data_IF_130037415237
#
_entry.id   IF_130037415237
#
_cell.length_a   1.000
_cell.length_b   1.000
_cell.length_c   1.000
_cell.angle_alpha   90.00
_cell.angle_beta   90.00
_cell.angle_gamma   90.00
#
_symmetry.space_group_name_H-M   'P 1'
#
loop_
_entity.id
_entity.type
_entity.pdbx_description
1 polymer ?
#
# COMPACT_ATOMS: atom_id res chain seq x y z
N UNK A 1 -18.05 -1.70 -16.65
CA UNK A 1 -17.99 -0.41 -16.02
C UNK A 1 -18.01 0.38 -14.94
N UNK A 2 -18.21 0.13 -13.54
CA UNK A 2 -17.99 0.55 -12.70
C UNK A 2 -16.12 0.65 -12.03
N UNK A 3 -15.63 -0.96 -12.10
CA UNK A 3 -14.59 -0.88 -12.09
C UNK A 3 -13.51 0.18 -12.91
N UNK A 4 -13.94 0.40 -14.37
CA UNK A 4 -13.12 0.91 -15.36
C UNK A 4 -12.97 2.64 -15.13
N UNK A 5 -14.41 2.86 -14.32
CA UNK A 5 -14.12 4.27 -13.87
C UNK A 5 -13.99 4.61 -12.80
N UNK A 6 -13.54 3.56 -11.97
CA UNK A 6 -12.93 3.54 -10.43
C UNK A 6 -10.91 3.50 -11.25
N UNK A 7 -10.85 2.78 -11.78
CA UNK A 7 -9.74 2.81 -12.42
C UNK A 7 -9.31 4.16 -13.37
N UNK A 8 -10.06 5.15 -13.74
CA UNK A 8 -9.70 6.03 -14.27
C UNK A 8 -9.31 7.18 -13.39
N UNK A 9 -9.73 7.35 -12.12
CA UNK A 9 -9.99 8.24 -10.63
C UNK A 9 -8.62 7.74 -10.49
N UNK A 10 -8.08 6.40 -10.38
CA UNK A 10 -6.70 6.16 -9.65
C UNK A 10 -5.56 6.23 -10.80
N UNK A 11 -5.69 6.28 -11.98
CA UNK A 11 -4.36 6.73 -12.88
C UNK A 11 -4.48 7.97 -12.66
N UNK A 12 -5.22 9.01 -12.42
CA UNK A 12 -5.66 10.58 -12.49
C UNK A 12 -5.03 10.96 -11.13
N UNK A 13 -4.71 10.36 -10.12
CA UNK A 13 -3.77 10.36 -8.68
C UNK A 13 -2.52 9.92 -9.04
N UNK A 14 -2.25 8.63 -9.89
CA UNK A 14 -0.74 8.37 -10.17
C UNK A 14 -0.45 9.17 -10.63
N UNK A 15 -0.56 9.56 -12.01
CA UNK A 15 0.07 10.85 -12.95
C UNK A 15 0.73 12.08 -11.73
N UNK A 16 -0.94 12.23 -10.92
CA UNK A 16 0.50 13.44 -9.67
C UNK A 16 0.97 12.67 -8.98
N UNK A 17 1.14 11.60 -8.57
CA UNK A 17 2.30 10.72 -7.35
C UNK A 17 3.78 10.84 -8.01
N UNK A 18 3.28 10.51 -9.86
CA UNK A 18 4.46 10.82 -10.94
C UNK A 18 5.14 12.14 -11.20
N UNK A 19 4.68 12.77 -11.15
CA UNK A 19 5.08 14.25 -10.62
C UNK A 19 5.59 14.71 -10.00
N UNK A 20 5.52 14.39 -8.40
CA UNK A 20 5.66 14.70 -7.09
C UNK A 20 7.35 14.01 -7.22
N UNK A 21 7.24 12.43 -7.64
CA UNK A 21 8.39 11.90 -7.71
C UNK A 21 9.55 12.42 -8.89
N UNK A 22 9.53 12.85 -9.38
CA UNK A 22 9.86 13.89 -10.43
C UNK A 22 10.85 14.51 -10.16
N UNK A 23 9.71 15.65 -9.54
CA UNK A 23 10.50 16.73 -8.57
C UNK A 23 11.55 16.39 -7.90
N UNK A 24 10.89 15.72 -6.97
CA UNK A 24 11.75 15.06 -5.71
C UNK A 24 12.99 13.72 -5.96
N UNK A 25 13.55 13.42 -7.33
CA UNK A 25 13.95 12.22 -7.79
C UNK A 25 15.58 12.35 -7.07
N UNK A 26 16.03 13.54 -7.01
CA UNK A 26 18.15 13.35 -6.24
C UNK A 26 17.55 13.31 -4.68
N UNK A 27 16.98 13.43 -3.94
CA UNK A 27 16.54 13.36 -3.14
C UNK A 27 16.02 11.75 -2.67
N UNK A 28 15.31 11.37 -2.96
CA UNK A 28 14.74 10.00 -3.21
C UNK A 28 15.82 9.08 -3.46
N UNK A 29 16.83 8.99 -4.80
CA UNK A 29 17.66 8.90 -4.59
C UNK A 29 18.40 8.47 -3.57
N UNK A 30 19.47 9.19 -3.35
CA UNK A 30 19.79 9.71 -1.66
C UNK A 30 19.15 9.05 -0.67
N UNK A 31 18.07 9.40 -0.28
CA UNK A 31 17.17 8.62 0.71
C UNK A 31 17.09 7.14 0.49
N UNK A 32 17.06 6.32 -0.24
CA UNK A 32 17.25 5.34 -1.09
C UNK A 32 18.33 4.46 -0.54
N UNK A 33 19.96 5.22 -1.13
CA UNK A 33 21.15 4.64 -0.71
C UNK A 33 21.06 4.92 1.07
N UNK A 34 20.79 5.43 1.71
CA UNK A 34 21.28 5.70 2.66
C UNK A 34 20.14 5.71 4.29
N UNK A 35 19.18 4.97 3.82
CA UNK A 35 18.25 4.59 5.00
C UNK A 35 18.32 3.53 6.03
N UNK A 36 19.51 2.75 6.02
CA UNK A 36 20.28 2.97 6.88
C UNK A 36 21.15 3.29 8.00
N UNK A 37 21.18 5.45 7.37
CA UNK A 37 22.22 6.21 8.21
C UNK A 37 21.01 7.19 8.76
N UNK A 38 20.59 7.15 10.37
CA UNK A 38 19.88 8.09 10.58
C UNK A 38 20.05 9.33 10.81
N UNK A 39 21.21 10.01 10.56
CA UNK A 39 21.48 11.46 10.64
C UNK A 39 21.68 11.70 9.05
N UNK A 40 22.16 11.16 8.26
CA UNK A 40 21.84 11.72 6.69
C UNK A 40 20.08 11.29 6.43
N UNK A 41 19.00 10.39 6.51
CA UNK A 41 17.85 10.43 6.54
C UNK A 41 17.29 11.41 6.98
N UNK A 42 17.15 12.02 8.30
CA UNK A 42 16.63 13.10 9.63
C UNK A 42 17.02 15.06 8.33
N UNK A 43 18.32 14.52 7.40
CA UNK A 43 19.10 16.09 6.94
C UNK A 43 18.09 15.81 5.44
N UNK A 44 17.81 14.90 4.68
CA UNK A 44 17.20 14.82 3.57
C UNK A 44 15.56 14.87 3.49
N UNK A 45 15.28 14.32 5.18
CA UNK A 45 13.97 14.47 5.48
C UNK A 45 13.46 15.53 5.28
N UNK A 46 13.87 16.78 5.96
CA UNK A 46 14.23 18.27 5.45
C UNK A 46 13.91 19.01 4.26
N UNK A 47 14.31 18.35 3.36
CA UNK A 47 14.92 18.75 2.10
C UNK A 47 13.43 18.20 0.73
N UNK A 48 12.84 17.33 1.93
CA UNK A 48 11.51 16.47 0.84
C UNK A 48 10.25 17.44 1.45
N UNK A 49 10.09 18.30 0.64
CA UNK A 49 8.68 18.96 0.72
C UNK A 49 7.27 17.85 0.23
N UNK A 50 6.29 17.73 0.66
CA UNK A 50 4.75 17.50 0.03
C UNK A 50 5.00 16.48 0.42
N UNK A 51 5.55 15.29 1.26
CA UNK A 51 5.20 13.87 1.83
C UNK A 51 3.83 13.85 2.58
N UNK A 52 3.24 14.89 2.92
CA UNK A 52 1.77 14.53 3.10
C UNK A 52 0.74 14.83 1.51
N UNK A 53 1.41 15.39 0.54
CA UNK A 53 0.56 15.50 -0.69
C UNK A 53 0.56 13.55 -0.86
N UNK A 54 1.52 13.16 -1.13
CA UNK A 54 1.89 11.66 -1.60
C UNK A 54 0.74 10.87 -0.86
N UNK A 55 1.33 10.91 0.65
CA UNK A 55 -0.15 10.14 1.57
C UNK A 55 -1.35 10.43 1.10
N UNK A 56 -1.84 11.65 0.80
CA UNK A 56 -3.15 12.03 0.65
C UNK A 56 -3.86 11.67 -0.42
N UNK A 57 -3.06 11.40 -1.25
CA UNK A 57 -3.18 10.75 -2.84
C UNK A 57 -3.40 9.15 -3.27
N UNK A 58 -2.34 8.45 -1.84
CA UNK A 58 -2.08 7.46 -1.85
C UNK A 58 -3.13 7.06 -1.29
N UNK A 59 -3.82 7.73 0.20
CA UNK A 59 -4.99 6.80 0.71
C UNK A 59 -6.44 7.35 0.28
N UNK A 60 -6.29 8.27 -0.96
CA UNK A 60 -7.72 8.64 -2.03
C UNK A 60 -7.89 7.36 -2.63
N UNK A 61 -6.92 6.90 -3.42
CA UNK A 61 -6.30 5.44 -4.06
C UNK A 61 -6.84 4.43 -3.56
N UNK A 62 -6.26 4.40 -2.21
CA UNK A 62 -6.59 3.40 -1.41
C UNK A 62 -8.48 3.44 -0.89
N UNK A 63 -8.70 4.11 -0.79
CA UNK A 63 -10.07 4.43 -0.53
C UNK A 63 -10.80 4.05 -1.43
N UNK A 64 -10.30 4.11 -2.97
CA UNK A 64 -11.40 3.89 -4.02
C UNK A 64 -11.16 2.56 -4.31
N UNK A 65 -9.69 1.78 -3.94
CA UNK A 65 -9.45 0.26 -4.00
C UNK A 65 -10.50 -0.39 -3.29
N UNK A 66 -10.27 0.18 -1.64
CA UNK A 66 -11.49 -0.77 -0.57
C UNK A 66 -13.11 -0.58 -1.10
N UNK A 67 -13.19 0.40 -1.74
CA UNK A 67 -14.45 0.31 -2.26
C UNK A 67 -14.96 -0.53 -3.32
N UNK A 68 -13.65 -0.66 -4.23
CA UNK A 68 -14.10 -1.73 -5.36
C UNK A 68 -13.92 -3.41 -4.64
N UNK A 69 -13.26 -3.43 -3.56
CA UNK A 69 -13.08 -4.87 -3.17
C UNK A 69 -14.68 -4.72 -2.53
N UNK A 70 -15.15 -4.28 -1.60
CA UNK A 70 -16.17 -4.31 -1.19
C UNK A 70 -17.59 -4.64 -2.33
N UNK A 71 -17.07 -4.11 -3.48
CA UNK A 71 -17.92 -4.34 -4.58
C UNK A 71 -17.71 -5.53 -5.34
N UNK A 72 -16.66 -6.10 -5.11
CA UNK A 72 -16.19 -7.36 -5.95
C UNK A 72 -16.61 -8.63 -4.52
N UNK A 73 -16.46 -8.53 -3.48
CA UNK A 73 -17.09 -9.24 -2.56
C UNK A 73 -18.66 -9.52 -3.09
N UNK A 74 -18.85 -8.67 -2.81
CA UNK A 74 -20.34 -8.73 -3.09
C UNK A 74 -20.99 -9.41 -4.72
N UNK A 75 -20.00 -8.65 -5.21
CA UNK A 75 -20.32 -9.41 -6.87
C UNK A 75 -20.36 -11.11 -6.91
N UNK A 76 -19.15 -11.76 -5.72
CA UNK A 76 -18.57 -13.31 -5.80
C UNK A 76 -19.92 -14.01 -5.34
N UNK A 77 -20.35 -13.44 -3.93
CA UNK A 77 -21.64 -13.58 -3.56
C UNK A 77 -22.67 -14.09 -3.92
N UNK A 78 -23.31 -12.75 -5.19
CA UNK A 78 -24.34 -13.01 -6.44
C UNK A 78 -23.54 -14.30 -6.99
N UNK A 79 -22.71 -14.32 -7.65
CA UNK A 79 -22.12 -15.29 -8.68
C UNK A 79 -22.50 -16.41 -8.01
N UNK A 80 -21.80 -16.62 -6.90
CA UNK A 80 -22.20 -18.00 -6.08
C UNK A 80 -23.35 -18.24 -6.01
N UNK A 81 -24.15 -17.63 -5.88
CA UNK A 81 -25.58 -17.82 -5.49
C UNK A 81 -26.55 -18.41 -7.20
N UNK A 82 -26.23 -17.40 -7.77
CA UNK A 82 -26.71 -17.25 -9.14
C UNK A 82 -26.31 -18.56 -10.35
N UNK A 83 -24.90 -18.78 -10.33
CA UNK A 83 -24.39 -19.83 -10.98
C UNK A 83 -23.07 -20.34 -10.24
N UNK A 84 -23.96 -21.28 -9.75
CA UNK A 84 -22.30 -22.26 -8.73
C UNK A 84 -21.41 -22.89 -9.54
N UNK A 85 -22.19 -23.71 -10.97
CA UNK A 85 -21.55 -24.11 -11.84
C UNK A 85 -20.70 -23.60 -12.77
N UNK A 86 -20.94 -22.46 -12.82
CA UNK A 86 -19.52 -21.44 -13.61
C UNK A 86 -18.56 -21.10 -12.11
N UNK A 87 -19.24 -20.69 -11.25
CA UNK A 87 -17.87 -20.20 -10.07
C UNK A 87 -17.14 -21.42 -9.80
N UNK A 88 -17.39 -22.90 -9.71
CA UNK A 88 -16.64 -23.78 -9.43
C UNK A 88 -15.48 -23.71 -10.00
N UNK A 89 -15.81 -24.14 -11.17
CA UNK A 89 -14.02 -24.47 -12.31
C UNK A 89 -13.41 -22.58 -12.51
N UNK A 90 -13.98 -21.76 -12.05
CA UNK A 90 -13.15 -20.44 -12.24
C UNK A 90 -12.03 -20.43 -11.21
N UNK A 91 -12.94 -20.47 -9.82
CA UNK A 91 -12.30 -20.84 -8.72
C UNK A 91 -10.99 -21.63 -9.04
N UNK A 92 -11.46 -23.11 -9.51
CA UNK A 92 -9.84 -23.88 -9.63
C UNK A 92 -9.37 -23.36 -10.69
N UNK A 93 -9.84 -22.97 -11.92
CA UNK A 93 -9.06 -22.37 -12.70
C UNK A 93 -7.71 -21.24 -12.18
N UNK A 94 -8.62 -20.20 -11.01
CA UNK A 94 -7.22 -19.13 -10.33
C UNK A 94 -6.44 -19.97 -9.66
N UNK A 95 -6.89 -20.99 -8.69
CA UNK A 95 -6.29 -21.70 -7.80
C UNK A 95 -4.90 -22.45 -8.36
N UNK A 96 -5.23 -23.08 -9.78
CA UNK A 96 -3.91 -23.63 -10.47
C UNK A 96 -2.60 -22.38 -11.11
N UNK A 97 -2.74 -21.15 -10.88
CA UNK A 97 -1.78 -20.08 -11.06
C UNK A 97 -0.81 -20.51 -9.86
N UNK A 98 0.18 -20.31 -10.44
CA UNK A 98 1.63 -20.65 -9.76
C UNK A 98 2.48 -19.53 -9.75
N UNK A 99 3.26 -19.14 -9.43
CA UNK A 99 4.54 -18.23 -9.20
C UNK A 99 5.48 -18.30 -10.63
N UNK A 100 5.33 -19.56 -11.36
CA UNK A 100 5.72 -19.66 -12.41
C UNK A 100 4.89 -19.55 -13.82
N UNK A 101 3.77 -19.14 -13.40
CA UNK A 101 2.67 -19.13 -14.73
C UNK A 101 3.13 -18.00 -15.14
N UNK A 102 3.22 -18.16 -16.89
CA UNK A 102 3.27 -16.91 -17.61
C UNK A 102 2.69 -15.92 -17.15
N UNK A 103 3.08 -14.66 -17.45
CA UNK A 103 2.06 -13.45 -16.60
C UNK A 103 1.03 -13.59 -17.37
N UNK A 104 1.45 -13.29 -18.77
CA UNK A 104 0.04 -13.14 -19.90
C UNK A 104 -0.95 -13.88 -19.37
N UNK A 105 -0.79 -15.27 -19.14
CA UNK A 105 -1.47 -16.08 -19.22
C UNK A 105 -2.26 -16.16 -17.82
N UNK A 106 -1.05 -16.01 -16.54
CA UNK A 106 -1.38 -15.43 -15.26
C UNK A 106 -2.65 -14.55 -15.09
N UNK A 107 -2.62 -12.79 -15.90
CA UNK A 107 -3.54 -12.18 -16.15
C UNK A 107 -4.90 -12.59 -16.17
N UNK A 108 -4.93 -13.15 -18.06
CA UNK A 108 -5.67 -13.93 -18.38
C UNK A 108 -7.26 -14.61 -17.63
N UNK A 109 -6.59 -15.15 -17.11
CA UNK A 109 -6.97 -16.26 -15.43
C UNK A 109 -7.61 -15.47 -14.82
N UNK A 110 -6.70 -13.93 -14.10
CA UNK A 110 -7.51 -13.29 -13.38
C UNK A 110 -8.44 -12.14 -13.70
N UNK A 111 -8.56 -12.48 -14.83
CA UNK A 111 -8.96 -11.19 -15.70
C UNK A 111 -10.33 -11.90 -15.73
N UNK A 112 -11.03 -13.50 -15.79
CA UNK A 112 -12.09 -14.30 -15.97
C UNK A 112 -12.15 -14.03 -13.92
N UNK A 113 -11.33 -14.53 -13.61
CA UNK A 113 -11.75 -14.68 -11.78
C UNK A 113 -12.63 -12.96 -11.65
N UNK A 114 -11.79 -11.95 -11.34
CA UNK A 114 -12.02 -10.50 -11.19
C UNK A 114 -13.48 -10.47 -11.93
N UNK A 115 -13.89 -11.10 -13.11
CA UNK A 115 -14.98 -10.66 -13.73
C UNK A 115 -16.29 -11.17 -12.59
N UNK A 116 -16.11 -12.66 -12.48
CA UNK A 116 -16.76 -13.15 -11.09
C UNK A 116 -17.08 -12.71 -9.83
N UNK A 117 -16.32 -11.52 -9.38
CA UNK A 117 -16.05 -11.02 -8.62
C UNK A 117 -14.87 -11.32 -7.19
N UNK A 118 -14.34 -12.87 -7.75
CA UNK A 118 -13.08 -13.53 -6.70
C UNK A 118 -11.53 -12.56 -7.04
N UNK A 119 -11.41 -12.75 -5.56
CA UNK A 119 -10.22 -11.76 -5.52
C UNK A 119 -9.16 -12.47 -6.32
N UNK A 120 -8.21 -11.93 -6.43
CA UNK A 120 -7.11 -12.08 -7.14
C UNK A 120 -5.49 -11.49 -6.71
N UNK A 121 -4.43 -12.06 -6.88
CA UNK A 121 -3.06 -11.15 -5.91
C UNK A 121 -2.84 -10.01 -6.64
N UNK A 122 -3.11 -9.83 -7.93
CA UNK A 122 -2.81 -9.21 -8.99
C UNK A 122 -4.17 -8.61 -9.47
N UNK A 123 -4.62 -7.21 -9.40
CA UNK A 123 -5.50 -6.70 -9.96
C UNK A 123 -5.66 -6.15 -11.99
N UNK A 124 -6.26 -7.20 -12.82
CA UNK A 124 -5.72 -7.20 -13.81
C UNK A 124 -6.30 -6.05 -14.47
N UNK A 125 -7.19 -5.46 -14.25
CA UNK A 125 -8.02 -4.14 -14.32
C UNK A 125 -6.88 -2.81 -14.15
N UNK A 126 -6.67 -2.91 -13.14
CA UNK A 126 -5.33 -1.76 -12.54
C UNK A 126 -4.23 -1.79 -13.62
N UNK A 127 -3.85 -3.32 -13.48
CA UNK A 127 -2.68 -3.59 -14.43
C UNK A 127 -2.55 -3.11 -16.04
N UNK A 128 -3.85 -2.97 -16.73
CA UNK A 128 -4.13 -2.82 -17.68
C UNK A 128 -4.30 -1.04 -17.76
N UNK A 129 -5.15 -0.42 -17.05
CA UNK A 129 -5.32 1.03 -16.20
C UNK A 129 -3.45 1.55 -16.02
N UNK A 130 -2.57 1.08 -15.65
CA UNK A 130 -1.62 1.46 -14.80
C UNK A 130 -0.51 1.51 -16.37
N UNK A 131 -0.90 -0.05 -17.56
CA UNK A 131 0.09 0.16 -18.21
C UNK A 131 0.36 1.35 -19.87
N UNK A 132 -1.61 1.33 -19.50
CA UNK A 132 -1.99 2.24 -20.61
C UNK A 132 -1.60 3.98 -20.42
N UNK A 133 -1.67 4.38 -19.13
CA UNK A 133 -0.61 5.26 -19.00
C UNK A 133 0.90 5.60 -19.35
N UNK A 134 1.59 4.71 -20.10
CA UNK A 134 2.99 4.96 -20.53
C UNK A 134 3.07 6.02 -21.93
N UNK A 135 3.62 6.95 -21.88
CA UNK A 135 3.57 7.34 -23.13
C UNK A 135 4.51 7.09 -24.20
N UNK A 136 4.93 6.82 -25.49
CA UNK A 136 5.91 6.05 -26.19
C UNK A 136 6.87 6.90 -26.10
N UNK A 137 6.80 7.85 -25.39
CA UNK A 137 8.55 9.20 -25.58
C UNK A 137 9.52 8.27 -23.89
N UNK A 138 8.84 7.52 -22.40
CA UNK A 138 8.83 7.11 -22.04
C UNK A 138 9.87 5.63 -21.48
N UNK A 139 11.19 5.32 -21.17
CA UNK A 139 11.34 4.15 -21.28
C UNK A 139 11.05 3.49 -20.17
N UNK A 140 11.07 1.91 -20.57
CA UNK A 140 10.33 0.80 -19.01
C UNK A 140 11.54 1.17 -17.94
N UNK A 141 12.77 1.25 -18.26
CA UNK A 141 13.64 1.58 -17.33
C UNK A 141 13.49 2.68 -16.29
N UNK A 142 12.91 3.81 -17.35
CA UNK A 142 12.89 5.09 -16.77
C UNK A 142 11.40 5.05 -15.56
N UNK A 143 10.06 5.03 -16.29
CA UNK A 143 8.95 4.10 -15.28
C UNK A 143 9.18 2.81 -14.32
N UNK A 144 10.21 2.27 -14.28
CA UNK A 144 10.63 1.56 -13.37
C UNK A 144 11.07 2.23 -12.29
N UNK A 145 12.05 2.83 -12.32
CA UNK A 145 12.85 3.66 -11.15
C UNK A 145 11.89 4.75 -10.97
N UNK A 146 10.69 5.42 -11.24
CA UNK A 146 9.68 6.36 -10.92
C UNK A 146 9.05 5.46 -9.94
N UNK A 147 8.32 4.00 -10.21
CA UNK A 147 7.62 3.00 -9.16
C UNK A 147 8.52 3.00 -7.89
N UNK A 148 10.15 2.36 -8.45
CA UNK A 148 10.70 2.31 -7.17
C UNK A 148 10.63 3.79 -6.23
N UNK A 149 11.07 4.65 -6.47
CA UNK A 149 10.73 5.59 -6.25
C UNK A 149 10.41 6.45 -5.66
N UNK A 150 8.53 6.34 -6.08
CA UNK A 150 7.31 6.17 -4.97
C UNK A 150 7.14 5.65 -4.19
N UNK A 151 7.60 4.30 -3.84
CA UNK A 151 7.88 3.13 -3.08
C UNK A 151 8.48 3.97 -1.54
N UNK A 152 9.76 4.75 -2.20
CA UNK A 152 10.62 4.82 -1.19
C UNK A 152 10.25 6.25 -0.55
N UNK A 153 9.35 7.61 -1.33
CA UNK A 153 8.76 8.52 -0.83
C UNK A 153 7.57 8.40 0.25
N UNK A 154 6.45 7.19 -0.10
CA UNK A 154 5.55 6.46 0.70
C UNK A 154 6.22 6.20 1.50
N UNK A 155 7.07 5.53 1.87
CA UNK A 155 7.69 4.73 3.46
C UNK A 155 8.04 5.59 3.79
N UNK A 156 9.30 6.71 3.52
CA UNK A 156 10.15 7.90 4.60
C UNK A 156 8.82 9.11 4.69
N UNK A 157 7.52 9.15 4.07
CA UNK A 157 6.99 9.91 4.65
C UNK A 157 5.87 9.46 6.04
N UNK A 158 5.75 8.15 5.79
CA UNK A 158 4.81 7.64 6.95
C UNK A 158 4.64 8.48 8.79
N UNK A 159 6.15 8.76 8.98
CA UNK A 159 6.31 9.38 10.30
C UNK A 159 5.41 10.49 10.37
N UNK A 160 5.17 11.36 9.41
CA UNK A 160 4.78 12.40 9.19
C UNK A 160 3.02 12.27 9.71
N UNK A 161 2.51 11.03 9.86
CA UNK A 161 1.09 10.85 9.80
C UNK A 161 0.72 10.71 11.28
N UNK A 162 1.71 10.68 11.99
CA UNK A 162 1.62 10.62 13.27
C UNK A 162 1.57 12.38 14.00
N UNK A 163 1.62 13.30 13.34
CA UNK A 163 1.39 14.43 13.68
C UNK A 163 -0.14 15.10 13.08
N UNK A 164 -0.35 14.53 12.28
CA UNK A 164 -1.97 14.47 11.92
C UNK A 164 -3.07 13.97 13.24
N UNK A 165 -4.02 14.95 13.70
CA UNK A 165 -4.67 15.01 14.97
C UNK A 165 -5.61 13.44 14.67
N UNK A 166 -5.60 13.39 13.29
CA UNK A 166 -7.09 12.30 12.57
C UNK A 166 -6.50 11.18 12.53
N UNK A 167 -5.11 11.06 12.52
CA UNK A 167 -4.48 9.64 12.22
C UNK A 167 -4.85 8.57 13.61
N UNK A 168 -5.37 8.74 14.51
CA UNK A 168 -6.32 8.24 15.71
C UNK A 168 -6.37 6.53 15.23
N UNK A 169 -6.11 5.58 15.51
CA UNK A 169 -6.49 4.29 15.13
C UNK A 169 -7.93 3.99 16.40
N UNK A 170 -9.42 3.74 15.55
CA UNK A 170 -10.37 3.17 16.24
C UNK A 170 -11.44 2.27 15.95
N UNK A 171 -11.05 1.10 17.20
CA UNK A 171 -11.40 -0.12 17.56
C UNK A 171 -12.71 -0.37 16.63
N UNK A 172 -13.70 0.61 17.19
CA UNK A 172 -15.04 0.88 16.69
C UNK A 172 -15.30 0.51 14.93
N UNK A 173 -14.40 0.80 14.26
CA UNK A 173 -14.72 0.49 12.75
C UNK A 173 -13.30 -0.40 12.53
N UNK A 174 -12.27 -0.50 13.20
CA UNK A 174 -11.00 -1.51 13.18
C UNK A 174 -9.60 -0.49 12.00
N UNK A 175 -10.09 0.92 12.01
CA UNK A 175 -8.86 1.54 10.69
C UNK A 175 -8.74 3.09 12.12
N UNK A 176 -8.69 3.69 11.22
CA UNK A 176 -7.84 5.31 11.29
C UNK A 176 -8.91 6.19 11.16
N UNK A 177 -9.11 7.38 11.82
CA UNK A 177 -10.60 8.37 11.40
C UNK A 177 -9.97 9.11 9.85
N UNK A 178 -8.82 9.25 9.31
CA UNK A 178 -8.43 10.05 8.18
C UNK A 178 -8.45 8.71 7.62
N UNK A 179 -9.10 7.55 7.32
CA UNK A 179 -9.04 6.49 6.37
C UNK A 179 -7.14 6.07 5.86
N UNK A 180 -6.35 6.31 7.19
CA UNK A 180 -4.62 5.76 6.19
C UNK A 180 -4.34 4.39 6.53
N UNK A 181 -5.35 3.77 6.82
CA UNK A 181 -5.83 2.27 6.65
C UNK A 181 -5.52 1.51 5.57
N UNK A 182 -6.54 2.30 4.92
CA UNK A 182 -6.49 2.30 3.13
C UNK A 182 -5.11 2.06 2.17
N UNK A 183 -3.80 3.03 2.96
CA UNK A 183 -2.70 2.58 2.78
C UNK A 183 -1.95 1.28 2.05
N UNK A 184 -2.38 -0.10 3.49
CA UNK A 184 -2.38 -0.75 2.93
C UNK A 184 -2.67 -1.57 1.40
N UNK A 185 -4.20 -1.48 1.15
CA UNK A 185 -4.54 -1.51 -0.37
C UNK A 185 -4.23 -0.81 -1.05
N UNK A 186 -3.77 0.49 -0.95
CA UNK A 186 -2.87 1.23 -1.91
C UNK A 186 -1.84 0.59 -2.53
N UNK A 187 -1.18 0.66 -1.38
CA UNK A 187 0.39 0.30 -1.34
C UNK A 187 0.37 -1.37 -1.68
N UNK A 188 -0.06 -2.30 -1.60
CA UNK A 188 -0.16 -3.33 -1.92
C UNK A 188 -0.53 -3.72 -3.15
N UNK A 189 -1.79 -3.18 -3.71
CA UNK A 189 -2.34 -3.56 -4.88
C UNK A 189 -1.42 -2.48 -6.46
N UNK A 190 -1.34 -1.66 -6.01
CA UNK A 190 -0.08 -0.28 -6.99
C UNK A 190 0.74 -0.98 -7.21
N UNK A 191 1.39 -1.26 -6.61
CA UNK A 191 2.86 -1.40 -6.16
C UNK A 191 2.80 -3.28 -7.34
N UNK A 192 1.82 -3.90 -7.18
CA UNK A 192 1.74 -5.40 -8.22
C UNK A 192 1.19 -4.60 -9.04
N UNK A 193 0.21 -4.37 -9.16
CA UNK A 193 -0.17 -3.69 -10.73
C UNK A 193 1.20 -2.97 -11.75
N UNK A 194 2.03 -2.02 -10.82
CA UNK A 194 3.38 -1.23 -11.84
C UNK A 194 4.01 -2.32 -12.03
N UNK A 195 4.47 -2.86 -10.76
CA UNK A 195 5.86 -3.89 -10.64
C UNK A 195 5.25 -5.07 -12.16
N UNK A 196 4.01 -5.24 -12.25
CA UNK A 196 3.69 -6.51 -13.28
C UNK A 196 3.56 -5.41 -14.77
N UNK A 197 2.97 -4.90 -14.56
CA UNK A 197 3.49 -3.83 -15.85
C UNK A 197 4.49 -3.61 -16.30
N UNK A 198 5.67 -3.47 -15.51
CA UNK A 198 6.91 -3.60 -15.85
C UNK A 198 7.49 -4.54 -16.17
N UNK A 199 7.07 -5.75 -15.77
CA UNK A 199 7.99 -7.42 -15.70
C UNK A 199 8.98 -7.39 -14.84
N UNK A 200 8.34 -6.99 -13.25
CA UNK A 200 9.49 -6.87 -12.55
C UNK A 200 8.86 -7.57 -11.25
N UNK A 201 9.80 -7.89 -10.02
CA UNK A 201 9.88 -8.74 -9.39
C UNK A 201 8.97 -8.17 -7.77
N UNK A 202 7.10 -8.18 -7.88
CA UNK A 202 6.94 -7.58 -6.66
C UNK A 202 6.98 -7.33 -5.25
N UNK A 203 7.44 -9.16 -4.89
CA UNK A 203 7.96 -9.47 -3.62
C UNK A 203 8.97 -8.99 -3.20
N UNK A 204 10.01 -8.53 -3.92
CA UNK A 204 11.54 -7.73 -3.47
C UNK A 204 11.07 -6.30 -3.64
N UNK A 205 10.30 -5.64 -4.36
CA UNK A 205 9.81 -4.44 -4.15
C UNK A 205 9.58 -3.87 -2.68
N UNK A 206 8.39 -5.02 -2.19
CA UNK A 206 7.87 -4.51 -1.16
C UNK A 206 8.50 -5.06 -0.23
N UNK A 207 9.18 -5.83 0.10
CA UNK A 207 10.09 -6.40 0.82
C UNK A 207 10.89 -5.03 1.07
N UNK A 208 11.48 -4.27 -0.29
CA UNK A 208 12.50 -3.22 0.23
C UNK A 208 11.97 -1.87 0.74
N UNK A 209 10.40 -1.63 0.47
CA UNK A 209 9.21 -0.61 1.10
C UNK A 209 9.06 -1.14 2.76
N UNK A 210 9.05 -2.42 2.68
CA UNK A 210 9.39 -2.84 4.13
C UNK A 210 9.91 -2.22 5.14
N UNK A 211 11.53 -2.61 4.58
CA UNK A 211 12.24 -2.48 5.36
C UNK A 211 12.96 -0.51 5.42
N UNK A 212 12.63 0.46 4.61
CA UNK A 212 12.50 1.16 4.47
C UNK A 212 11.61 2.13 5.41
N UNK A 213 10.24 1.17 5.56
CA UNK A 213 9.10 2.07 6.21
C UNK A 213 9.59 1.86 7.61
N UNK A 214 9.96 0.50 8.10
CA UNK A 214 10.03 0.30 9.20
C UNK A 214 10.93 1.15 10.02
N UNK A 215 12.59 1.09 9.56
CA UNK A 215 13.68 2.08 9.47
C UNK A 215 12.90 3.22 9.95
N UNK A 216 12.33 4.06 9.35
CA UNK A 216 11.56 5.49 9.33
C UNK A 216 10.92 5.52 10.28
N UNK A 217 9.99 3.94 10.55
CA UNK A 217 9.03 4.62 11.98
C UNK A 217 9.90 4.39 13.20
N UNK A 218 10.77 3.48 13.39
CA UNK A 218 11.64 3.29 13.97
C UNK A 218 12.45 4.28 15.22
N UNK A 219 12.80 5.20 13.80
CA UNK A 219 13.88 6.66 14.27
C UNK A 219 12.60 7.44 14.47
N UNK A 220 11.18 7.19 14.62
CA UNK A 220 10.24 8.14 15.09
C UNK A 220 10.54 7.48 16.43
N UNK A 221 10.24 6.63 16.92
CA UNK A 221 9.96 6.15 18.51
C UNK A 221 11.25 6.29 18.94
N UNK A 222 12.19 6.38 18.65
CA UNK A 222 13.80 6.66 19.30
C UNK A 222 13.92 8.46 19.67
N UNK A 223 13.27 9.41 18.63
CA UNK A 223 13.30 10.92 19.14
C UNK A 223 12.50 10.94 20.60
N UNK A 224 12.97 11.18 21.22
CA UNK A 224 13.01 11.69 22.97
C UNK A 224 12.52 13.07 22.85
N UNK A 225 12.60 13.65 22.00
CA UNK A 225 12.59 15.57 22.22
C UNK A 225 11.12 15.77 21.52
N UNK A 226 10.90 15.13 20.72
CA UNK A 226 8.98 15.14 19.73
C UNK A 226 8.32 14.21 20.13
N UNK A 227 8.26 13.74 21.71
CA UNK A 227 7.52 13.21 22.38
C UNK A 227 6.11 14.43 22.60
N UNK A 228 5.77 14.91 22.48
CA UNK A 228 4.29 16.26 22.38
C UNK A 228 4.18 16.12 21.31
N UNK A 229 4.94 15.87 19.68
CA UNK A 229 4.47 15.89 18.44
C UNK A 229 4.13 14.38 18.24
N UNK A 230 4.07 13.61 18.38
CA UNK A 230 3.96 11.88 18.23
C UNK A 230 2.92 11.54 19.20
N UNK A 231 1.26 12.10 19.11
CA UNK A 231 0.26 11.96 20.04
C UNK A 231 -0.18 10.45 19.08
N UNK A 232 0.30 10.05 17.80
CA UNK A 232 -0.76 9.30 16.91
C UNK A 232 0.46 7.97 17.18
N UNK A 233 1.72 8.34 17.51
CA UNK A 233 2.76 6.95 16.81
C UNK A 233 2.29 5.69 16.71
N UNK A 234 1.91 5.16 18.28
CA UNK A 234 1.41 4.00 18.01
C UNK A 234 0.18 3.38 17.20
N UNK A 235 -0.51 4.17 16.40
CA UNK A 235 -1.49 3.92 15.92
C UNK A 235 -0.75 3.76 14.43
N UNK A 236 0.23 5.21 14.41
CA UNK A 236 1.14 4.76 12.72
C UNK A 236 1.73 3.33 12.67
N UNK A 237 1.99 3.20 13.54
CA UNK A 237 2.74 1.31 14.02
C UNK A 237 1.90 0.24 13.05
N UNK A 238 0.39 0.29 13.21
CA UNK A 238 -0.60 -0.43 13.30
C UNK A 238 -0.34 -0.53 11.48
N UNK A 239 -0.12 0.35 11.09
CA UNK A 239 -0.32 0.78 9.31
C UNK A 239 0.87 -0.54 8.81
N UNK A 240 2.17 -0.64 9.66
CA UNK A 240 2.98 -1.91 9.08
C UNK A 240 2.42 -2.93 9.18
N UNK A 241 1.62 -3.38 10.37
CA UNK A 241 0.92 -5.08 10.17
C UNK A 241 -0.21 -5.06 9.58
N UNK A 242 -0.89 -3.86 9.16
CA UNK A 242 -1.93 -3.62 8.12
C UNK A 242 -1.74 -3.61 6.80
N UNK A 243 -0.63 -3.33 6.40
CA UNK A 243 0.02 -3.32 4.79
C UNK A 243 0.58 -4.73 4.58
N UNK A 244 1.21 -5.53 5.62
CA UNK A 244 1.67 -7.19 5.67
C UNK A 244 0.42 -7.96 5.69
N UNK A 245 -0.48 -7.90 6.82
CA UNK A 245 -1.76 -8.29 6.48
C UNK A 245 -2.91 -8.27 5.50
N UNK A 246 -2.91 -7.32 4.57
CA UNK A 246 -3.50 -6.86 3.06
C UNK A 246 -2.34 -7.63 2.06
N UNK A 247 -1.57 -8.52 2.06
CA UNK A 247 -0.42 -8.20 0.84
C UNK A 247 -0.34 -9.97 0.83
N UNK A 248 -0.64 -10.36 -0.21
CA UNK A 248 0.20 -11.86 -0.26
C UNK A 248 1.42 -11.93 -0.64
N UNK A 249 1.96 -11.07 -0.70
CA UNK A 249 3.75 -10.98 -1.09
C UNK A 249 4.88 -10.53 0.21
N UNK A 250 3.58 -9.97 1.09
CA UNK A 250 5.03 -10.43 2.48
C UNK A 250 4.04 -10.96 3.96
N UNK A 251 4.94 -11.34 4.50
CA UNK A 251 4.63 -12.20 5.47
C UNK A 251 4.99 -11.66 6.73
N UNK A 252 4.74 -12.17 7.91
CA UNK A 252 4.84 -12.14 9.49
C UNK A 252 5.95 -11.63 9.66
N UNK A 253 6.85 -12.79 9.45
CA UNK A 253 8.08 -13.14 9.49
C UNK A 253 9.15 -12.17 8.75
N UNK A 254 8.60 -11.58 7.51
CA UNK A 254 9.24 -10.45 7.04
C UNK A 254 9.12 -9.16 7.90
N UNK A 255 8.19 -9.27 8.41
CA UNK A 255 7.65 -7.52 8.76
C UNK A 255 8.24 -8.13 10.56
N UNK A 256 8.48 -9.16 11.52
CA UNK A 256 9.64 -9.18 12.59
C UNK A 256 10.95 -8.93 12.27
N UNK A 257 11.64 -9.21 11.10
CA UNK A 257 12.69 -9.15 10.72
C UNK A 257 13.57 -8.16 10.54
N UNK A 258 12.38 -6.80 10.56
CA UNK A 258 12.71 -5.24 10.56
C UNK A 258 11.68 -4.76 11.46
N UNK A 259 10.92 -4.98 11.93
CA UNK A 259 10.07 -3.97 12.99
C UNK A 259 9.96 -5.37 14.00
N UNK A 260 10.03 -5.11 15.12
CA UNK A 260 9.76 -5.79 16.47
C UNK A 260 8.39 -6.19 16.72
N UNK A 261 7.31 -7.82 16.43
CA UNK A 261 5.91 -7.40 17.25
C UNK A 261 5.66 -6.94 18.33
N UNK A 262 6.73 -6.95 19.63
CA UNK A 262 6.52 -6.35 20.89
C UNK A 262 5.89 -5.19 20.60
N UNK A 263 6.91 -4.20 19.61
CA UNK A 263 6.50 -3.07 18.96
C UNK A 263 4.57 -2.66 19.20
N UNK A 264 3.97 -3.65 18.08
CA UNK A 264 2.46 -3.71 17.20
C UNK A 264 2.00 -4.29 18.41
N UNK A 265 2.61 -5.11 19.33
CA UNK A 265 1.36 -5.53 20.52
C UNK A 265 0.73 -4.13 21.83
N UNK A 266 2.31 -3.82 21.74
CA UNK A 266 2.29 -2.69 22.73
C UNK A 266 1.47 -1.52 22.13
N UNK A 267 1.81 -1.31 21.11
CA UNK A 267 0.87 -0.06 20.16
C UNK A 267 -0.96 -0.56 20.08
N UNK A 268 -1.03 -1.85 20.02
CA UNK A 268 -2.46 -2.46 19.89
C UNK A 268 -3.07 -1.94 21.15
N UNK A 269 -2.21 -2.45 22.04
CA UNK A 269 -2.38 -2.51 23.28
C UNK A 269 -3.30 -0.92 24.03
N UNK A 270 -2.30 0.25 23.17
CA UNK A 270 -2.17 1.64 24.39
C UNK A 270 -3.76 2.30 22.92
N UNK A 271 -4.21 1.41 21.82
CA UNK A 271 -4.86 2.23 21.23
C UNK A 271 -6.59 1.73 21.63
N UNK A 272 -6.06 0.37 22.12
CA UNK A 272 -7.42 -0.22 23.27
C UNK A 272 -7.66 0.36 23.97
N UNK A 273 -6.67 0.80 25.23
CA UNK A 273 -6.65 1.05 26.69
C UNK A 273 -7.63 2.50 26.41
N UNK A 274 -7.27 3.63 25.48
CA UNK A 274 -7.80 4.67 25.48
C UNK A 274 -9.33 5.10 25.48
N UNK A 275 -9.74 3.68 25.38
CA UNK A 275 -11.26 3.56 25.04
C UNK A 275 -11.45 3.62 27.06
N UNK A 276 -11.97 4.55 27.52
CA UNK A 276 -12.25 4.90 29.32
C UNK A 276 -14.04 4.74 28.84
N UNK A 277 -14.55 3.67 29.03
CA UNK A 277 -15.94 3.84 28.88
C UNK A 277 -16.63 4.57 30.30
N UNK A 278 -16.75 5.93 29.96
CA UNK A 278 -17.43 6.78 31.07
C UNK A 278 -18.87 6.51 30.94
N UNK A 279 -18.99 5.16 31.70
CA UNK A 279 -20.46 5.10 32.39
C UNK A 279 -21.07 6.09 32.88
N UNK A 280 -22.06 7.05 31.95
CA UNK A 280 -22.71 8.16 32.74
C UNK A 280 -23.83 7.64 33.46
#
# INVERSE_FOLDING_TARGET
FLSENLMWHITSQVGELKKLVIENMDVLVQMRANFDKPEAMANLQKRLPAGENVLKRMTIIGVILSFRTMAQDTLEDIMQKHCPYLMGPIESLRDLVSPDTDIKVTLTVFELASAAGLTCDIDPALVAAIASMRTDNSSVDEEYKLTCLLLIYIAVSLPTLALDPNSYYSRHYGGHHNNIHCLATAVNQLSAAMFTAENKNIEQHLKEFLLVASSTLLQLGQNVENRMDSKNRDSIYLLLHMIVEASPFLSQDMLESCFPYVLLRNAYREVYKTFIITLG
#
